data_IF_618239528742
#
_entry.id   IF_618239528742
#
_cell.length_a   1.000
_cell.length_b   1.000
_cell.length_c   1.000
_cell.angle_alpha   90.00
_cell.angle_beta   90.00
_cell.angle_gamma   90.00
#
_symmetry.space_group_name_H-M   'P 1'
#
loop_
_entity.id
_entity.type
_entity.pdbx_description
1 polymer ?
#
# COMPACT_ATOMS: atom_id res chain seq x y z
N UNK A 1 -0.47 -27.52 27.95
CA UNK A 1 1.03 -26.57 27.78
C UNK A 1 0.34 -26.05 26.69
N UNK A 2 0.34 -24.61 26.89
CA UNK A 2 -0.03 -23.59 25.75
C UNK A 2 1.24 -23.61 25.01
N UNK A 3 1.09 -23.97 23.89
CA UNK A 3 2.43 -23.96 22.99
C UNK A 3 2.84 -22.38 22.84
N UNK A 4 3.75 -21.38 23.24
CA UNK A 4 4.68 -20.44 23.16
C UNK A 4 4.36 -20.08 21.88
N UNK A 5 3.51 -19.41 21.64
CA UNK A 5 3.32 -18.66 20.31
C UNK A 5 4.92 -18.15 20.08
N UNK A 6 5.44 -18.72 18.89
CA UNK A 6 6.42 -17.92 18.41
C UNK A 6 6.28 -16.16 17.96
N UNK A 7 7.02 -15.03 18.52
CA UNK A 7 7.07 -14.02 18.09
C UNK A 7 7.44 -14.04 16.75
N UNK A 8 6.34 -13.48 16.07
CA UNK A 8 7.04 -12.55 14.72
C UNK A 8 7.52 -11.88 14.48
N UNK A 9 8.51 -12.83 13.51
CA UNK A 9 9.64 -11.88 12.88
C UNK A 9 9.98 -11.15 11.15
N UNK A 10 10.52 -10.61 11.22
CA UNK A 10 10.55 -9.64 9.86
C UNK A 10 12.24 -9.89 9.29
N UNK A 11 12.26 -10.26 8.11
CA UNK A 11 13.84 -10.61 7.90
C UNK A 11 14.38 -10.15 6.00
N UNK A 12 15.25 -9.84 6.27
CA UNK A 12 15.49 -9.92 4.23
C UNK A 12 15.77 -11.30 3.96
N UNK A 13 14.79 -11.39 3.08
CA UNK A 13 15.24 -12.63 1.47
C UNK A 13 16.16 -12.81 1.37
N UNK A 14 17.35 -14.01 1.63
CA UNK A 14 18.59 -13.76 0.70
C UNK A 14 18.90 -15.28 0.09
N UNK A 15 18.02 -16.33 0.44
CA UNK A 15 18.25 -17.54 -0.48
C UNK A 15 17.13 -17.40 -1.51
N UNK A 16 17.85 -18.33 -2.72
CA UNK A 16 16.65 -18.87 -4.06
C UNK A 16 15.36 -19.54 -2.94
N UNK A 17 15.50 -19.42 -2.15
CA UNK A 17 14.38 -20.64 -1.44
C UNK A 17 13.31 -19.86 -1.07
N UNK A 18 14.08 -19.33 -0.38
CA UNK A 18 12.78 -17.86 0.21
C UNK A 18 12.39 -16.92 -0.73
N UNK A 19 12.84 -16.81 -1.82
CA UNK A 19 12.26 -15.78 -2.80
C UNK A 19 11.67 -16.81 -3.28
N UNK A 20 12.21 -18.21 -3.46
CA UNK A 20 10.61 -18.69 -4.75
C UNK A 20 9.76 -18.94 -3.78
N UNK A 21 9.49 -19.18 -2.15
CA UNK A 21 8.14 -19.08 -1.48
C UNK A 21 7.70 -17.63 -1.39
N UNK A 22 8.05 -16.50 -1.48
CA UNK A 22 7.47 -15.37 -1.83
C UNK A 22 6.82 -15.17 -3.36
N UNK A 23 7.50 -15.94 -4.07
CA UNK A 23 6.70 -16.03 -5.71
C UNK A 23 5.67 -17.00 -4.89
N UNK A 24 5.66 -17.77 -4.67
CA UNK A 24 4.13 -19.10 -4.21
C UNK A 24 3.03 -18.11 -3.49
N UNK A 25 3.83 -17.19 -2.49
CA UNK A 25 2.78 -16.52 -1.22
C UNK A 25 1.88 -15.56 -2.17
N UNK A 26 2.29 -15.18 -3.75
CA UNK A 26 1.06 -14.35 -4.49
C UNK A 26 0.20 -15.13 -5.17
N UNK A 27 0.56 -16.09 -5.31
CA UNK A 27 -1.15 -17.36 -5.63
C UNK A 27 -2.07 -17.30 -4.42
N UNK A 28 -1.25 -17.30 -3.29
CA UNK A 28 -2.53 -17.79 -2.45
C UNK A 28 -2.81 -16.27 -1.77
N UNK A 29 -2.01 -15.33 -1.94
CA UNK A 29 -2.56 -13.86 -1.08
C UNK A 29 -3.57 -12.84 -2.25
N UNK A 30 -3.10 -13.33 -3.52
CA UNK A 30 -4.05 -12.40 -4.92
C UNK A 30 -5.01 -13.11 -5.72
N UNK A 31 -4.38 -14.52 -5.63
CA UNK A 31 -5.00 -15.46 -6.72
C UNK A 31 -4.57 -15.29 -8.18
N UNK A 32 -3.42 -14.51 -8.29
CA UNK A 32 -2.60 -14.31 -9.79
C UNK A 32 -2.88 -15.84 -10.57
N UNK A 33 -3.05 -15.39 -11.40
CA UNK A 33 -2.66 -16.08 -13.02
C UNK A 33 -1.31 -16.08 -12.86
N UNK A 34 -0.74 -17.39 -14.00
CA UNK A 34 0.32 -17.42 -14.01
C UNK A 34 1.66 -16.11 -14.36
N UNK A 35 0.76 -15.50 -15.10
CA UNK A 35 1.39 -14.79 -16.43
C UNK A 35 1.40 -12.91 -15.95
N UNK A 36 0.33 -13.18 -14.31
CA UNK A 36 0.76 -11.59 -13.49
C UNK A 36 1.32 -11.55 -12.52
N UNK A 37 1.83 -12.79 -11.66
CA UNK A 37 3.19 -13.28 -10.89
C UNK A 37 4.08 -12.71 -11.29
N UNK A 38 5.24 -12.00 -10.51
CA UNK A 38 5.87 -11.32 -10.58
C UNK A 38 6.78 -12.65 -10.67
N UNK A 39 8.07 -12.89 -11.60
CA UNK A 39 9.08 -14.50 -11.33
C UNK A 39 10.04 -13.95 -10.68
N UNK A 40 10.51 -15.53 -10.08
CA UNK A 40 11.31 -15.30 -9.40
C UNK A 40 12.94 -14.40 -9.22
N UNK A 41 13.05 -14.22 -10.91
CA UNK A 41 14.38 -13.24 -11.12
C UNK A 41 14.11 -11.57 -11.01
N UNK A 42 13.08 -11.31 -10.64
CA UNK A 42 12.59 -9.92 -10.44
C UNK A 42 13.22 -9.96 -9.03
N UNK A 43 12.69 -11.04 -8.27
CA UNK A 43 13.00 -10.76 -6.59
C UNK A 43 14.50 -10.87 -6.78
N UNK A 44 15.34 -11.85 -7.05
CA UNK A 44 16.75 -11.49 -7.36
C UNK A 44 17.55 -10.60 -7.74
N UNK A 45 17.01 -9.63 -9.07
CA UNK A 45 17.16 -8.61 -9.63
C UNK A 45 17.38 -7.73 -8.02
N UNK A 46 15.86 -7.28 -7.96
CA UNK A 46 15.45 -6.58 -6.83
C UNK A 46 16.46 -6.49 -5.50
N UNK A 47 16.85 -7.82 -5.06
CA UNK A 47 18.13 -7.46 -4.12
C UNK A 47 19.22 -7.12 -4.45
N UNK A 48 19.70 -6.93 -5.98
CA UNK A 48 21.52 -6.60 -6.43
C UNK A 48 21.30 -5.57 -6.62
N UNK A 49 20.30 -4.92 -6.83
CA UNK A 49 20.48 -3.74 -7.97
C UNK A 49 19.26 -2.18 -6.21
N UNK A 50 19.42 -2.41 -5.36
CA UNK A 50 19.45 -2.18 -4.01
C UNK A 50 17.85 -1.80 -3.56
N UNK A 51 17.17 -2.74 -4.04
CA UNK A 51 15.58 -3.10 -4.15
C UNK A 51 15.81 -3.31 -2.26
N UNK A 52 14.36 -3.70 -1.68
CA UNK A 52 13.88 -4.60 -0.25
C UNK A 52 13.12 -5.34 -0.90
N UNK A 53 13.84 -6.66 0.03
CA UNK A 53 12.61 -8.16 -0.19
C UNK A 53 12.80 -8.74 0.64
N UNK A 54 11.63 -8.32 1.95
CA UNK A 54 11.80 -9.14 3.34
C UNK A 54 10.69 -9.98 3.09
N UNK A 55 10.73 -10.99 4.31
CA UNK A 55 9.87 -11.87 4.76
C UNK A 55 9.10 -11.22 5.94
N UNK A 56 8.21 -11.70 6.51
CA UNK A 56 7.47 -11.75 8.31
C UNK A 56 7.10 -13.70 8.00
N UNK A 57 7.49 -13.94 9.74
CA UNK A 57 7.77 -15.50 9.70
C UNK A 57 7.14 -15.60 10.98
N UNK A 58 5.87 -16.96 10.90
CA UNK A 58 6.00 -17.23 12.32
C UNK A 58 6.96 -18.65 12.53
N UNK A 59 8.07 -18.96 13.69
CA UNK A 59 8.72 -19.76 13.30
C UNK A 59 9.66 -19.48 11.80
N UNK A 60 9.47 -20.97 11.52
CA UNK A 60 10.33 -20.63 10.38
C UNK A 60 9.35 -20.41 8.77
N UNK A 61 8.48 -20.69 9.49
CA UNK A 61 6.83 -20.44 8.44
C UNK A 61 6.75 -18.69 7.93
N UNK A 62 7.15 -18.54 6.51
CA UNK A 62 6.93 -16.96 5.79
C UNK A 62 5.15 -16.52 5.75
N UNK A 63 4.81 -16.07 6.32
CA UNK A 63 3.42 -15.85 6.52
C UNK A 63 2.40 -14.51 5.66
N UNK A 64 3.86 -13.76 5.42
CA UNK A 64 3.88 -12.38 4.31
C UNK A 64 5.07 -12.37 3.66
N UNK A 65 5.30 -10.88 2.91
CA UNK A 65 6.48 -10.73 2.56
C UNK A 65 5.83 -9.08 1.33
N UNK A 66 7.33 -8.15 1.28
CA UNK A 66 7.43 -7.19 0.21
C UNK A 66 8.29 -6.80 -0.51
N UNK A 67 7.94 -6.61 -1.41
CA UNK A 67 9.18 -6.22 -2.18
C UNK A 67 9.16 -4.34 -2.65
N UNK A 68 10.23 -3.98 -2.49
CA UNK A 68 10.55 -2.88 -3.05
C UNK A 68 11.65 -2.48 -4.19
N UNK A 69 11.68 -1.96 -5.40
CA UNK A 69 12.25 -1.59 -6.44
C UNK A 69 12.80 -0.14 -6.02
N UNK A 70 14.36 0.11 -6.40
CA UNK A 70 14.93 1.21 -6.63
C UNK A 70 13.86 2.49 -7.99
N UNK A 71 14.19 3.49 -7.73
CA UNK A 71 13.90 4.24 -9.01
C UNK A 71 13.94 5.67 -8.53
N UNK A 72 14.22 6.78 -9.61
CA UNK A 72 14.86 8.02 -9.68
C UNK A 72 13.52 8.93 -10.14
N UNK A 73 13.68 9.99 -9.44
CA UNK A 73 12.81 11.14 -9.75
C UNK A 73 13.31 12.14 -10.60
N UNK A 74 12.68 12.83 -11.36
CA UNK A 74 13.21 14.26 -12.00
C UNK A 74 14.22 14.96 -11.17
N UNK A 75 15.23 15.08 -11.73
CA UNK A 75 16.44 15.76 -10.50
C UNK A 75 17.81 14.68 -9.68
N UNK A 76 17.13 13.48 -10.41
CA UNK A 76 17.96 12.78 -9.82
C UNK A 76 17.96 11.91 -8.11
N UNK A 77 16.91 12.53 -7.64
CA UNK A 77 16.48 11.77 -6.32
C UNK A 77 15.73 10.27 -6.33
N UNK A 78 16.56 9.66 -5.96
CA UNK A 78 16.25 7.97 -5.39
C UNK A 78 15.26 7.97 -4.19
N UNK A 79 14.47 7.27 -4.81
CA UNK A 79 13.39 7.11 -4.36
C UNK A 79 13.32 5.05 -3.66
N UNK A 80 12.23 4.54 -3.17
CA UNK A 80 12.01 3.25 -3.47
C UNK A 80 10.40 3.04 -3.68
N UNK A 81 10.34 2.41 -4.90
CA UNK A 81 9.15 2.01 -5.00
C UNK A 81 8.63 0.52 -4.41
N UNK A 82 7.68 0.49 -3.27
CA UNK A 82 7.35 -0.61 -2.47
C UNK A 82 5.81 -1.53 -3.65
N UNK A 83 6.46 -1.90 -4.21
CA UNK A 83 5.79 -2.51 -5.43
C UNK A 83 4.48 -3.62 -4.88
N UNK A 84 5.06 -4.86 -4.14
CA UNK A 84 4.18 -5.44 -3.27
C UNK A 84 4.39 -5.89 -2.02
N UNK A 85 3.45 -5.96 -1.28
CA UNK A 85 3.28 -6.02 0.04
C UNK A 85 1.75 -6.89 0.40
N UNK A 86 2.26 -8.28 0.63
CA UNK A 86 1.36 -8.75 1.17
C UNK A 86 1.44 -9.94 2.46
N UNK A 87 -0.04 -10.22 2.94
CA UNK A 87 0.19 -11.03 3.98
C UNK A 87 -0.95 -12.46 3.88
N UNK A 88 -0.37 -13.53 3.95
CA UNK A 88 -1.37 -14.40 4.29
C UNK A 88 -3.28 -14.41 4.80
N UNK A 89 -4.07 -14.97 4.08
CA UNK A 89 -5.04 -14.12 4.98
C UNK A 89 -5.80 -14.18 6.44
N UNK A 90 -5.09 -15.79 7.08
CA UNK A 90 -5.15 -16.00 8.01
C UNK A 90 -4.57 -15.19 9.66
N UNK A 91 -3.44 -14.79 8.91
CA UNK A 91 -2.88 -13.81 9.60
C UNK A 91 -2.75 -12.27 9.41
N UNK A 92 -4.09 -12.02 8.34
CA UNK A 92 -4.71 -10.84 8.09
C UNK A 92 -5.00 -9.99 9.33
N UNK A 93 -5.09 -8.47 9.84
CA UNK A 93 -5.22 -7.75 10.39
C UNK A 93 -4.65 -8.03 12.39
N UNK A 94 -4.04 -9.04 12.32
CA UNK A 94 -2.38 -8.89 13.19
C UNK A 94 -1.06 -7.84 13.27
N UNK A 95 -1.44 -7.26 12.39
CA UNK A 95 -0.55 -5.82 12.15
C UNK A 95 0.82 -5.97 11.39
N UNK A 96 0.68 -7.74 10.95
CA UNK A 96 2.26 -7.80 10.08
C UNK A 96 2.51 -7.39 8.80
N UNK A 97 1.32 -6.96 7.90
CA UNK A 97 1.93 -5.61 7.16
C UNK A 97 2.42 -4.74 7.74
N UNK A 98 2.33 -3.97 9.20
CA UNK A 98 2.83 -2.49 9.56
C UNK A 98 4.06 -3.06 9.76
N UNK A 99 4.58 -4.12 10.39
CA UNK A 99 5.68 -4.30 10.53
C UNK A 99 6.65 -4.90 9.23
N UNK A 100 6.31 -5.28 8.17
CA UNK A 100 6.65 -5.26 7.21
C UNK A 100 7.00 -3.61 6.50
N UNK A 101 6.09 -3.18 6.58
CA UNK A 101 6.55 -0.95 6.41
C UNK A 101 6.82 -0.56 7.26
N UNK A 102 7.36 -0.90 8.79
CA UNK A 102 8.43 -0.41 9.72
C UNK A 102 9.99 -1.03 9.11
N UNK A 103 9.68 -1.80 9.06
CA UNK A 103 11.17 -2.88 8.69
C UNK A 103 11.57 -2.07 7.78
N UNK A 104 10.89 -2.00 6.40
CA UNK A 104 10.99 -1.39 5.34
C UNK A 104 11.87 0.33 5.45
N UNK A 105 10.48 1.15 6.25
CA UNK A 105 10.85 2.31 6.73
C UNK A 105 12.54 2.42 7.48
N UNK A 106 12.63 1.39 8.20
CA UNK A 106 14.22 1.75 9.19
C UNK A 106 15.68 0.96 7.60
N UNK A 107 15.42 0.37 7.06
CA UNK A 107 16.52 0.11 6.49
C UNK A 107 16.96 0.95 5.12
N UNK A 108 15.31 1.41 4.67
CA UNK A 108 15.74 3.00 3.77
C UNK A 108 16.07 4.03 4.77
N UNK A 109 16.02 4.21 5.62
CA UNK A 109 16.67 4.97 6.12
C UNK A 109 18.25 5.07 6.42
N UNK A 110 18.46 3.92 6.92
CA UNK A 110 19.82 3.52 6.87
C UNK A 110 20.67 3.96 5.55
N UNK A 111 20.15 3.46 4.29
CA UNK A 111 20.66 4.15 3.39
C UNK A 111 20.27 5.42 2.96
N UNK A 112 19.94 6.49 3.62
CA UNK A 112 19.44 8.25 3.47
C UNK A 112 18.65 7.85 2.40
N UNK A 113 17.98 7.03 2.17
CA UNK A 113 16.48 6.93 1.04
C UNK A 113 15.40 7.76 2.02
N UNK A 114 14.49 8.59 1.77
CA UNK A 114 13.62 9.31 2.66
C UNK A 114 12.16 9.22 2.06
N UNK A 115 12.17 8.47 0.90
CA UNK A 115 10.96 8.39 0.20
C UNK A 115 10.60 7.10 -0.78
N UNK A 116 9.30 6.44 0.04
CA UNK A 116 8.45 5.00 -0.62
C UNK A 116 7.47 5.78 -1.04
N UNK A 117 7.05 5.23 -2.11
CA UNK A 117 6.40 5.38 -2.84
C UNK A 117 5.46 3.94 -3.18
N UNK A 118 4.50 3.63 -3.52
CA UNK A 118 3.27 2.33 -3.76
C UNK A 118 2.44 2.83 -4.57
N UNK A 119 0.94 2.26 -4.86
CA UNK A 119 -0.19 2.61 -5.39
C UNK A 119 -0.81 2.05 -4.45
N UNK A 120 -1.83 1.81 -4.21
CA UNK A 120 -2.97 1.52 -3.66
C UNK A 120 -4.38 1.85 -4.28
N UNK A 121 -5.06 1.09 -4.30
CA UNK A 121 -6.70 1.15 -5.01
C UNK A 121 -7.57 2.17 -4.01
N UNK A 122 -8.45 3.35 -4.32
CA UNK A 122 -8.80 4.41 -3.58
C UNK A 122 -10.37 3.96 -2.84
N UNK A 123 -10.53 2.78 -3.48
CA UNK A 123 -12.14 2.49 -3.27
C UNK A 123 -11.59 1.28 -1.87
N UNK A 124 -10.89 0.70 -1.48
CA UNK A 124 -9.85 0.02 -0.06
C UNK A 124 -9.98 0.74 1.05
N UNK A 125 -11.10 1.30 1.42
CA UNK A 125 -10.85 1.97 2.96
C UNK A 125 -10.35 1.97 4.08
N UNK A 126 -9.70 0.21 4.22
CA UNK A 126 -9.00 -0.13 5.38
C UNK A 126 -7.47 -0.03 4.89
N UNK A 127 -6.87 0.08 3.29
CA UNK A 127 -5.80 0.54 3.06
C UNK A 127 -5.94 2.07 2.96
N UNK A 128 -6.55 2.45 2.63
CA UNK A 128 -6.72 4.25 2.71
C UNK A 128 -6.66 4.41 4.31
N UNK A 129 -7.14 3.91 5.25
CA UNK A 129 -6.62 4.91 6.42
C UNK A 129 -5.44 3.99 7.38
N UNK A 130 -5.23 2.66 6.91
CA UNK A 130 -3.57 2.10 7.29
C UNK A 130 -2.50 2.71 6.59
N UNK A 131 -2.76 3.60 5.05
CA UNK A 131 -1.39 4.45 4.18
C UNK A 131 -1.27 5.79 5.08
N UNK A 132 -2.81 6.24 5.17
CA UNK A 132 -2.78 7.88 5.33
C UNK A 132 -2.74 8.50 7.35
N UNK A 133 -3.02 7.21 7.98
CA UNK A 133 -3.41 7.33 9.46
C UNK A 133 -2.51 6.87 9.95
N UNK A 134 -1.76 5.46 9.63
CA UNK A 134 -1.36 4.64 11.02
C UNK A 134 0.59 5.02 9.93
N UNK A 135 0.40 5.83 8.87
CA UNK A 135 1.80 5.45 7.87
C UNK A 135 2.48 7.02 7.78
N UNK A 136 0.90 7.77 7.65
CA UNK A 136 1.02 9.37 7.55
C UNK A 136 1.36 10.15 6.15
N UNK A 137 0.99 8.63 5.42
CA UNK A 137 1.10 9.35 3.88
C UNK A 137 0.48 10.26 3.13
N UNK A 138 1.48 10.84 2.15
CA UNK A 138 0.20 12.00 1.66
C UNK A 138 -0.15 11.52 0.18
N UNK A 139 -1.43 12.20 -0.77
CA UNK A 139 -1.51 11.62 -1.90
C UNK A 139 -1.95 13.01 -2.75
N UNK A 140 -0.84 12.99 -3.48
CA UNK A 140 -0.89 14.04 -4.61
C UNK A 140 -1.30 13.71 -6.12
N UNK A 141 -1.43 12.38 -6.61
CA UNK A 141 -1.43 11.86 -7.91
C UNK A 141 -2.35 10.85 -7.81
N UNK A 142 -3.26 10.35 -8.72
CA UNK A 142 -4.02 9.79 -9.36
C UNK A 142 -4.19 9.00 -10.73
N UNK A 143 -3.82 7.75 -10.80
CA UNK A 143 -3.74 7.10 -12.13
C UNK A 143 -5.00 6.48 -12.61
N UNK A 144 -5.65 6.37 -13.91
CA UNK A 144 -6.60 5.84 -14.52
C UNK A 144 -5.66 4.37 -14.41
N UNK A 145 -6.74 3.79 -14.11
CA UNK A 145 -6.74 2.22 -14.81
C UNK A 145 -5.42 1.38 -15.23
N UNK A 146 -4.36 2.00 -14.23
CA UNK A 146 -2.84 1.70 -14.34
C UNK A 146 -2.34 0.25 -14.69
N UNK A 147 -3.04 -0.59 -14.01
CA UNK A 147 -2.87 -1.81 -14.61
C UNK A 147 -4.16 -2.76 -15.66
N UNK A 148 -4.57 -2.29 -16.13
CA UNK A 148 -5.33 -2.55 -16.75
C UNK A 148 -6.38 -3.47 -16.00
N UNK A 149 -6.94 -4.34 -16.43
CA UNK A 149 -8.09 -5.45 -16.07
C UNK A 149 -6.83 -6.83 -15.40
N UNK A 150 -6.93 -6.84 -14.09
CA UNK A 150 -6.49 -8.00 -13.50
C UNK A 150 -7.27 -9.33 -13.34
N UNK A 151 -7.12 -10.56 -13.11
CA UNK A 151 -7.20 -11.89 -12.55
C UNK A 151 -7.59 -11.78 -11.23
N UNK A 152 -7.22 -10.88 -10.02
CA UNK A 152 -6.96 -10.59 -9.13
C UNK A 152 -8.66 -10.15 -8.37
N UNK A 153 -9.38 -11.61 -7.96
CA UNK A 153 -10.82 -11.28 -6.99
C UNK A 153 -11.11 -9.86 -6.19
N UNK A 154 -9.83 -9.32 -6.03
CA UNK A 154 -10.46 -8.04 -5.47
C UNK A 154 -10.23 -6.63 -6.26
N UNK A 155 -10.52 -6.78 -7.67
CA UNK A 155 -11.07 -5.82 -8.43
C UNK A 155 -11.90 -6.27 -8.96
N UNK A 156 -12.88 -6.98 -9.14
CA UNK A 156 -14.03 -7.43 -9.61
C UNK A 156 -14.25 -7.18 -10.74
N UNK A 157 -13.44 -7.02 -12.02
CA UNK A 157 -13.44 -6.36 -13.59
C UNK A 157 -13.07 -4.60 -13.18
N UNK A 158 -13.66 -4.19 -12.39
CA UNK A 158 -13.54 -3.01 -12.21
C UNK A 158 -12.19 -2.10 -12.60
N UNK A 159 -11.83 -1.30 -13.30
CA UNK A 159 -10.84 -0.63 -14.02
C UNK A 159 -9.64 -0.35 -12.60
N UNK A 160 -8.29 -0.81 -12.86
CA UNK A 160 -7.62 -0.90 -11.58
C UNK A 160 -7.00 0.96 -11.44
N UNK A 161 -7.75 2.03 -10.85
CA UNK A 161 -6.69 3.25 -10.65
C UNK A 161 -6.52 3.19 -9.39
N UNK A 162 -5.53 4.09 -9.27
CA UNK A 162 -4.48 4.59 -7.88
C UNK A 162 -4.08 5.67 -7.82
N UNK A 163 -4.40 5.19 -6.41
CA UNK A 163 -3.37 6.61 -5.70
C UNK A 163 -2.41 5.92 -5.49
N UNK A 164 -1.05 7.36 -5.82
CA UNK A 164 -0.18 7.20 -5.67
C UNK A 164 0.37 7.33 -4.04
N UNK A 165 0.30 6.73 -2.87
CA UNK A 165 0.93 6.74 -1.75
C UNK A 165 2.28 7.37 -1.69
N UNK A 166 2.45 8.67 -1.09
CA UNK A 166 4.04 8.91 -1.25
C UNK A 166 4.63 9.12 0.75
N UNK A 167 5.32 7.98 1.02
CA UNK A 167 5.65 8.08 2.28
C UNK A 167 6.83 8.81 2.52
N UNK A 168 6.62 10.09 2.98
CA UNK A 168 8.06 11.13 3.59
C UNK A 168 8.97 10.01 4.84
N UNK A 169 10.03 9.15 5.05
CA UNK A 169 9.85 8.19 6.31
C UNK A 169 10.37 8.98 7.58
N UNK A 170 11.20 10.03 6.98
CA UNK A 170 12.17 11.06 7.94
C UNK A 170 11.08 12.12 8.31
N UNK A 171 9.74 12.36 7.95
CA UNK A 171 9.17 13.20 8.12
C UNK A 171 8.33 13.01 9.60
N UNK A 172 8.10 14.15 10.51
CA UNK A 172 7.61 14.21 11.60
C UNK A 172 6.00 13.57 11.62
N UNK A 173 5.28 14.06 10.25
CA UNK A 173 4.04 13.22 10.35
C UNK A 173 4.06 11.82 10.13
N UNK A 174 5.32 11.24 9.24
CA UNK A 174 5.14 10.00 9.83
C UNK A 174 5.66 9.04 10.45
N UNK A 175 6.38 10.49 11.50
CA UNK A 175 6.92 9.45 12.81
C UNK A 175 5.86 9.71 13.81
N UNK A 176 4.80 10.64 13.90
CA UNK A 176 3.50 10.82 14.56
C UNK A 176 2.67 9.95 14.16
N UNK A 177 2.14 9.48 12.97
CA UNK A 177 1.05 8.53 12.79
C UNK A 177 1.69 7.39 13.27
N UNK A 178 3.26 6.70 13.06
CA UNK A 178 3.59 5.70 13.35
C UNK A 178 3.73 5.40 15.24
N UNK A 179 4.07 6.84 16.01
CA UNK A 179 3.95 6.47 17.47
C UNK A 179 2.20 6.57 17.54
N UNK A 180 1.28 6.39 16.72
CA UNK A 180 0.00 6.59 17.03
C UNK A 180 -0.12 8.35 17.98
N UNK A 181 0.42 9.52 17.69
CA UNK A 181 -0.05 10.83 17.65
C UNK A 181 -0.34 11.32 16.99
N UNK A 182 -1.25 12.93 17.21
CA UNK A 182 -1.61 13.34 16.59
C UNK A 182 -0.47 14.39 15.77
N UNK A 183 -1.01 14.07 14.53
CA UNK A 183 -0.26 14.90 13.05
C UNK A 183 -0.45 16.27 13.10
N UNK A 184 0.33 17.07 12.55
CA UNK A 184 -0.14 18.51 12.10
C UNK A 184 -1.06 18.19 10.89
N UNK A 185 -2.39 18.71 10.51
CA UNK A 185 -2.82 18.55 9.34
C UNK A 185 -3.00 20.13 9.07
N UNK A 186 -3.08 20.31 7.87
CA UNK A 186 -3.19 21.45 7.05
C UNK A 186 -4.83 22.02 7.08
N UNK A 187 -5.31 23.32 6.63
CA UNK A 187 -6.77 23.23 7.13
C UNK A 187 -7.51 22.52 6.01
N UNK A 188 -8.35 21.82 6.12
CA UNK A 188 -8.82 20.74 5.06
C UNK A 188 -10.24 21.88 4.48
N UNK A 189 -9.92 21.97 2.86
CA UNK A 189 -10.43 22.70 1.60
C UNK A 189 -11.29 21.72 1.37
N UNK A 190 -11.23 20.27 1.11
CA UNK A 190 -12.27 19.54 0.19
C UNK A 190 -12.29 18.29 0.84
N UNK A 191 -13.26 17.22 0.42
CA UNK A 191 -13.77 16.27 0.94
C UNK A 191 -14.10 15.38 0.01
N UNK A 192 -13.67 13.73 -0.22
CA UNK A 192 -13.98 13.07 -0.95
C UNK A 192 -14.85 11.77 -0.39
N UNK A 193 -16.16 11.05 -0.34
CA UNK A 193 -16.46 10.29 0.60
C UNK A 193 -16.28 8.72 -0.69
N UNK A 194 -16.03 7.83 -0.16
CA UNK A 194 -16.30 6.25 -0.69
C UNK A 194 -17.21 5.73 0.53
N UNK A 195 -18.56 5.37 -0.41
CA UNK A 195 -19.49 4.55 0.98
C UNK A 195 -18.99 3.25 1.12
N UNK A 196 -18.85 2.71 2.56
CA UNK A 196 -18.64 1.34 2.85
C UNK A 196 -19.06 0.15 2.10
N UNK A 197 -20.36 0.45 1.75
CA UNK A 197 -21.12 -0.78 0.40
C UNK A 197 -19.99 -1.00 -0.50
N UNK A 198 -19.28 -0.24 -0.55
CA UNK A 198 -18.24 -0.48 -1.98
C UNK A 198 -17.83 -1.58 -2.20
N UNK A 199 -17.21 -2.36 -0.95
CA UNK A 199 -16.94 -3.78 -1.16
C UNK A 199 -17.56 -4.55 -1.30
N UNK A 200 -19.04 -4.35 -1.13
CA UNK A 200 -20.05 -5.40 -1.61
C UNK A 200 -20.80 -5.04 -2.88
N UNK A 201 -20.64 -4.24 -3.30
CA UNK A 201 -21.30 -3.41 -4.49
C UNK A 201 -20.69 -3.98 -5.59
N UNK A 202 -19.33 -3.81 -5.28
CA UNK A 202 -18.37 -4.63 -6.14
C UNK A 202 -18.69 -5.88 -6.95
N UNK A 203 -19.22 -6.69 -5.88
CA UNK A 203 -19.62 -8.42 -6.52
C UNK A 203 -21.32 -8.33 -6.53
N UNK A 204 -22.09 -7.61 -6.40
CA UNK A 204 -23.59 -7.56 -6.10
C UNK A 204 -23.87 -6.82 -7.62
N UNK A 205 -22.99 -5.53 -7.44
CA UNK A 205 -23.62 -4.57 -8.38
C UNK A 205 -22.73 -3.78 -8.84
N UNK A 206 -21.89 -4.74 -10.03
CA UNK A 206 -20.71 -4.34 -10.38
C UNK A 206 -21.01 -3.14 -11.73
N UNK A 207 -21.86 -2.43 -12.25
CA UNK A 207 -22.38 -1.06 -12.82
C UNK A 207 -22.29 -0.35 -11.73
N UNK A 208 -23.02 0.12 -10.55
CA UNK A 208 -23.05 0.86 -9.47
C UNK A 208 -21.40 1.73 -8.97
N UNK A 209 -20.93 0.09 -8.81
CA UNK A 209 -19.56 0.10 -8.00
C UNK A 209 -18.50 1.11 -9.07
N UNK A 210 -18.96 0.68 -10.11
CA UNK A 210 -18.26 1.45 -11.33
C UNK A 210 -18.60 2.59 -11.24
N UNK A 211 -19.46 3.25 -11.62
CA UNK A 211 -20.70 4.61 -11.19
C UNK A 211 -19.84 5.41 -9.87
N UNK A 212 -19.69 4.85 -8.70
CA UNK A 212 -19.11 4.86 -7.81
C UNK A 212 -17.56 5.34 -7.75
N UNK A 213 -16.68 4.30 -8.58
CA UNK A 213 -15.50 4.67 -9.03
C UNK A 213 -15.11 5.80 -9.94
N UNK A 214 -15.92 6.07 -10.88
CA UNK A 214 -15.82 6.77 -11.75
C UNK A 214 -15.76 8.55 -11.19
N UNK A 215 -16.72 8.37 -10.33
CA UNK A 215 -17.39 9.92 -9.60
C UNK A 215 -15.93 10.22 -8.56
N UNK A 216 -15.55 8.94 -8.05
CA UNK A 216 -14.34 9.29 -7.07
C UNK A 216 -13.21 9.82 -8.06
N UNK A 217 -12.82 8.89 -9.44
CA UNK A 217 -12.00 9.48 -9.83
C UNK A 217 -11.78 10.38 -10.49
N UNK A 218 -13.24 10.89 -11.09
CA UNK A 218 -13.36 12.71 -11.46
C UNK A 218 -12.88 13.50 -10.34
N UNK A 219 -13.18 13.42 -9.07
CA UNK A 219 -12.59 14.19 -7.76
C UNK A 219 -11.76 14.49 -7.63
N UNK A 220 -11.24 13.33 -7.58
CA UNK A 220 -9.87 13.05 -7.08
C UNK A 220 -8.67 13.82 -8.27
N UNK A 221 -8.80 14.11 -9.62
CA UNK A 221 -8.43 14.20 -10.46
C UNK A 221 -8.12 16.17 -10.33
N UNK A 222 -9.70 16.38 -9.88
CA UNK A 222 -10.19 17.36 -9.92
C UNK A 222 -9.31 18.50 -9.12
N UNK A 223 -9.41 17.90 -7.97
CA UNK A 223 -8.88 18.19 -6.93
C UNK A 223 -7.37 18.25 -6.64
N UNK A 224 -6.45 17.37 -6.87
CA UNK A 224 -5.08 17.30 -7.32
C UNK A 224 -4.60 18.34 -8.56
N UNK A 225 -5.69 18.76 -9.46
CA UNK A 225 -5.33 19.75 -10.36
C UNK A 225 -5.52 20.99 -9.94
N UNK A 226 -5.95 21.26 -8.81
CA UNK A 226 -6.11 22.50 -8.22
C UNK A 226 -4.72 22.78 -7.43
N UNK A 227 -4.13 21.63 -6.83
CA UNK A 227 -2.71 21.79 -5.84
C UNK A 227 -3.17 20.89 -4.59
N UNK A 228 -4.59 20.51 -4.20
CA UNK A 228 -4.35 19.78 -3.00
C UNK A 228 -4.49 18.50 -3.07
N UNK A 229 -3.95 18.46 -1.80
CA UNK A 229 -3.23 16.71 -1.34
C UNK A 229 -3.91 15.99 -0.53
N UNK A 230 -4.37 14.57 -0.31
CA UNK A 230 -4.54 13.83 0.63
C UNK A 230 -3.68 14.15 1.88
N UNK A 231 -4.41 14.36 3.11
CA UNK A 231 -3.55 14.86 4.18
C UNK A 231 -4.20 14.23 5.58
N UNK A 232 -5.28 13.93 5.23
CA UNK A 232 -6.14 12.79 6.18
C UNK A 232 -7.51 12.02 5.56
N UNK A 233 -7.69 11.02 6.75
CA UNK A 233 -8.90 9.79 6.58
C UNK A 233 -9.68 9.52 7.45
N UNK A 234 -10.98 9.82 7.79
CA UNK A 234 -11.62 9.82 8.61
C UNK A 234 -12.57 8.33 7.98
N UNK A 235 -13.44 7.95 9.19
CA UNK A 235 -14.09 6.66 8.94
C UNK A 235 -15.22 6.74 9.89
N UNK A 236 -16.26 6.57 9.08
CA UNK A 236 -17.76 6.01 10.10
C UNK A 236 -18.28 5.22 9.45
N UNK A 237 -19.61 4.87 10.10
CA UNK A 237 -20.19 3.42 9.98
C UNK A 237 -20.53 3.43 8.40
N UNK A 238 -20.62 4.58 7.75
CA UNK A 238 -21.63 4.77 6.18
C UNK A 238 -20.42 4.74 5.16
N UNK A 239 -19.44 5.56 5.58
CA UNK A 239 -18.34 5.88 4.60
C UNK A 239 -16.84 6.15 5.21
N UNK A 240 -15.80 5.89 4.13
CA UNK A 240 -14.62 6.46 4.16
C UNK A 240 -14.34 8.18 3.88
N UNK A 241 -13.91 8.72 4.06
CA UNK A 241 -13.89 10.14 3.66
C UNK A 241 -12.24 10.46 4.01
N UNK A 242 -12.27 10.79 2.88
CA UNK A 242 -10.45 11.33 2.43
C UNK A 242 -10.33 12.73 2.39
N UNK A 243 -9.66 13.93 3.36
CA UNK A 243 -9.52 15.01 3.66
C UNK A 243 -8.30 15.76 3.12
N UNK A 244 -8.50 16.79 2.29
CA UNK A 244 -7.72 17.09 1.30
C UNK A 244 -7.37 18.65 1.34
N UNK A 245 -6.37 19.30 1.48
CA UNK A 245 -5.57 20.69 2.22
C UNK A 245 -4.60 20.96 1.00
N UNK A 246 -3.86 21.93 1.07
CA UNK A 246 -2.87 22.43 0.65
C UNK A 246 -1.67 21.98 1.37
N UNK A 247 -0.45 21.06 0.76
CA UNK A 247 0.54 20.64 1.43
C UNK A 247 2.01 21.12 0.37
N UNK A 248 2.50 21.49 1.38
CA UNK A 248 3.81 22.47 0.69
C UNK A 248 4.84 21.56 1.41
#
# INVERSE_FOLDING_TARGET
MAASQAAITVAALSTLDQLREAVELQRTIWGFADIELLPLRLFVVATKVGGQVFGAFDGERMIGFCLAIPGLKPGGKSYLHSHMLGVLPEYNNRGIGRMLKLHQRAEALNRGVDLIEWTFDPLELKNAYFNIERLGVIIRRYVLNQYGITSSHLHASLPTDRCIAEWWIASDRAQAAIDGRPAHRPAIEATIEVPTAIARLRTEDPRRAGAIQAAVSERFQKLFGMGLAVIGFDRSEEAGTYLLGFWR
#
